data_IF_224168810604
#
_entry.id   IF_224168810604
#
_cell.length_a   1.000
_cell.length_b   1.000
_cell.length_c   1.000
_cell.angle_alpha   90.00
_cell.angle_beta   90.00
_cell.angle_gamma   90.00
#
_symmetry.space_group_name_H-M   'P 1'
#
loop_
_entity.id
_entity.type
_entity.pdbx_description
1 polymer ?
#
# COMPACT_ATOMS: atom_id res chain seq x y z
N UNK A 1 -13.00 -2.07 -13.05
CA UNK A 1 -11.62 -2.82 -14.01
C UNK A 1 -11.75 -4.73 -13.71
N UNK A 2 -11.09 -4.96 -14.92
CA UNK A 2 -10.96 -6.67 -15.20
C UNK A 2 -10.39 -7.02 -13.45
N UNK A 3 -9.54 -6.72 -13.18
CA UNK A 3 -9.30 -7.05 -12.19
C UNK A 3 -9.48 -7.50 -10.62
N UNK A 4 -10.31 -6.16 -10.51
CA UNK A 4 -11.42 -6.17 -9.58
C UNK A 4 -12.36 -7.29 -9.93
N UNK A 5 -12.91 -7.28 -10.93
CA UNK A 5 -13.96 -8.55 -11.20
C UNK A 5 -13.32 -9.83 -11.16
N UNK A 6 -12.02 -10.24 -11.18
CA UNK A 6 -11.14 -10.70 -10.95
C UNK A 6 -11.06 -11.73 -9.53
N UNK A 7 -10.65 -10.85 -9.20
CA UNK A 7 -10.93 -10.77 -7.53
C UNK A 7 -11.66 -10.71 -6.94
N UNK A 8 -12.87 -10.52 -7.15
CA UNK A 8 -14.73 -10.79 -7.06
C UNK A 8 -15.18 -12.17 -7.20
N UNK A 9 -14.68 -12.72 -8.30
CA UNK A 9 -14.94 -13.70 -9.36
C UNK A 9 -14.14 -14.75 -7.75
N UNK A 10 -13.24 -14.71 -7.60
CA UNK A 10 -12.37 -15.27 -6.47
C UNK A 10 -12.79 -15.42 -5.53
N UNK A 11 -13.02 -14.73 -4.91
CA UNK A 11 -14.16 -14.13 -3.76
C UNK A 11 -14.85 -15.11 -3.55
N UNK A 12 -15.75 -14.95 -4.03
CA UNK A 12 -16.96 -15.72 -4.77
C UNK A 12 -16.87 -17.35 -4.59
N UNK A 13 -15.72 -17.65 -5.34
CA UNK A 13 -15.50 -19.26 -5.41
C UNK A 13 -15.02 -19.29 -3.69
N UNK A 14 -14.36 -18.69 -3.49
CA UNK A 14 -13.18 -19.06 -1.96
C UNK A 14 -14.72 -19.36 -0.79
N UNK A 15 -15.64 -18.39 -0.83
CA UNK A 15 -17.10 -17.95 0.12
C UNK A 15 -17.64 -19.32 -0.15
N UNK A 16 -17.80 -20.09 -1.34
CA UNK A 16 -18.41 -21.32 -1.57
C UNK A 16 -17.88 -22.49 -0.74
N UNK A 17 -16.36 -21.95 -1.04
CA UNK A 17 -15.51 -23.63 -1.04
C UNK A 17 -15.90 -23.67 0.72
N UNK A 18 -15.66 -22.62 1.70
CA UNK A 18 -14.96 -22.53 3.49
C UNK A 18 -15.97 -22.42 4.00
N UNK A 19 -17.31 -22.00 3.33
CA UNK A 19 -18.79 -22.10 4.57
C UNK A 19 -18.36 -21.26 5.61
N UNK A 20 -17.51 -20.26 6.01
CA UNK A 20 -17.58 -19.35 6.78
C UNK A 20 -17.45 -18.26 6.87
N UNK A 21 -17.99 -17.07 7.15
CA UNK A 21 -18.00 -15.84 7.11
C UNK A 21 -16.91 -15.07 7.53
N UNK A 22 -16.37 -15.64 9.11
CA UNK A 22 -15.20 -15.39 9.13
C UNK A 22 -13.83 -15.44 8.69
N UNK A 23 -13.99 -16.34 8.27
CA UNK A 23 -12.61 -16.99 7.46
C UNK A 23 -12.38 -16.04 6.32
N UNK A 24 -13.53 -16.06 5.34
CA UNK A 24 -13.57 -15.66 4.34
C UNK A 24 -13.46 -13.85 4.51
N UNK A 25 -13.50 -13.28 5.42
CA UNK A 25 -13.11 -11.73 5.34
C UNK A 25 -12.05 -11.45 6.19
N UNK A 26 -11.07 -12.75 6.35
CA UNK A 26 -9.67 -12.92 6.71
C UNK A 26 -8.81 -12.68 5.50
N UNK A 27 -9.38 -13.98 4.39
CA UNK A 27 -9.09 -14.24 3.35
C UNK A 27 -9.51 -13.26 2.35
N UNK A 28 -10.43 -12.59 2.34
CA UNK A 28 -10.37 -11.01 1.76
C UNK A 28 -9.81 -9.93 2.05
N UNK A 29 -9.37 -9.74 3.71
CA UNK A 29 -8.05 -8.62 3.77
C UNK A 29 -7.09 -9.33 3.43
N UNK A 30 -6.69 -10.75 3.10
CA UNK A 30 -5.27 -11.52 2.82
C UNK A 30 -5.54 -11.10 1.19
N UNK A 31 -5.85 -11.43 0.50
CA UNK A 31 -5.75 -10.91 -0.83
C UNK A 31 -6.03 -9.41 -0.72
N UNK A 32 -6.69 -8.50 -0.82
CA UNK A 32 -6.82 -7.14 -0.73
C UNK A 32 -5.41 -6.56 -0.59
N UNK A 33 -4.92 -7.20 0.18
CA UNK A 33 -3.28 -6.73 0.64
C UNK A 33 -2.41 -7.43 0.09
N UNK A 34 -2.40 -8.78 -0.71
CA UNK A 34 -1.51 -9.13 -1.40
C UNK A 34 -1.59 -8.24 -3.01
N UNK A 35 -3.41 -8.08 -3.55
CA UNK A 35 -3.02 -7.19 -5.02
C UNK A 35 -2.78 -5.52 -4.24
N UNK A 36 -2.73 -4.89 -2.95
CA UNK A 36 -2.13 -4.13 -2.68
C UNK A 36 -0.70 -3.63 -2.98
N UNK A 37 -0.14 -4.97 -2.92
CA UNK A 37 1.34 -5.24 -2.94
C UNK A 37 1.92 -5.40 -3.80
N UNK A 38 1.08 -5.88 -4.87
CA UNK A 38 1.31 -6.17 -6.18
C UNK A 38 1.59 -4.48 -7.18
N UNK A 39 0.18 -4.24 -6.72
CA UNK A 39 0.09 -2.47 -7.34
C UNK A 39 1.07 -1.72 -7.58
N UNK A 40 2.13 -1.88 -6.35
CA UNK A 40 3.37 -1.06 -6.39
C UNK A 40 4.86 -1.93 -6.61
N UNK A 41 4.47 -3.25 -6.72
CA UNK A 41 5.47 -3.99 -7.01
C UNK A 41 6.50 -3.05 -8.22
N UNK A 42 6.13 -2.86 -9.51
CA UNK A 42 7.13 -2.04 -10.53
C UNK A 42 7.39 -1.02 -10.07
N UNK A 43 6.88 0.25 -9.37
CA UNK A 43 7.49 1.16 -8.74
C UNK A 43 8.08 0.67 -7.58
N UNK A 44 8.24 0.11 -7.27
CA UNK A 44 9.03 -0.21 -5.96
C UNK A 44 10.57 -0.96 -6.77
N UNK A 45 10.41 -2.08 -7.74
CA UNK A 45 11.60 -2.31 -8.15
C UNK A 45 12.36 -1.54 -9.00
N UNK A 46 11.56 -0.21 -9.66
CA UNK A 46 11.85 1.18 -10.39
C UNK A 46 12.85 2.10 -9.38
N UNK A 47 11.91 2.28 -8.20
CA UNK A 47 12.60 2.81 -6.79
C UNK A 47 13.71 2.45 -6.33
N UNK A 48 13.65 1.01 -6.55
CA UNK A 48 15.01 0.42 -5.80
C UNK A 48 16.24 0.35 -6.72
N UNK A 49 16.27 0.50 -7.78
CA UNK A 49 17.11 0.29 -9.31
C UNK A 49 17.93 2.06 -9.31
N UNK A 50 16.85 2.86 -9.10
CA UNK A 50 17.02 4.43 -9.13
C UNK A 50 17.87 4.81 -8.35
N UNK A 51 17.91 4.14 -6.86
CA UNK A 51 18.32 4.07 -5.59
C UNK A 51 20.02 3.78 -5.75
N UNK A 52 19.69 2.72 -6.44
CA UNK A 52 21.22 1.83 -6.56
C UNK A 52 21.82 2.38 -7.50
N UNK A 53 21.38 2.79 -8.88
CA UNK A 53 22.36 3.50 -10.09
C UNK A 53 22.67 5.05 -9.01
N UNK A 54 22.08 5.77 -8.86
CA UNK A 54 22.03 7.42 -8.22
C UNK A 54 21.49 8.14 -7.25
N UNK A 55 22.32 7.74 -5.95
CA UNK A 55 21.29 8.31 -4.56
C UNK A 55 21.04 10.07 -5.06
N UNK A 56 21.74 10.26 -5.41
CA UNK A 56 21.70 11.58 -5.58
C UNK A 56 20.07 12.41 -6.42
N UNK A 57 19.36 11.65 -7.02
CA UNK A 57 18.19 11.21 -7.67
C UNK A 57 17.27 11.58 -6.08
N UNK A 58 17.54 10.65 -5.23
CA UNK A 58 16.47 11.05 -4.05
C UNK A 58 16.53 12.50 -3.43
N UNK A 59 16.89 13.34 -4.02
CA UNK A 59 17.81 14.94 -3.54
C UNK A 59 16.78 15.57 -4.65
N UNK A 60 16.87 15.00 -5.97
CA UNK A 60 16.26 15.85 -6.78
C UNK A 60 14.75 16.02 -6.83
N UNK A 61 14.08 16.97 -6.46
CA UNK A 61 12.37 17.22 -6.27
C UNK A 61 11.84 16.88 -7.58
N UNK A 62 12.12 17.45 -8.85
CA UNK A 62 11.48 17.39 -9.72
C UNK A 62 11.17 15.15 -10.29
N UNK A 63 12.43 14.69 -9.50
CA UNK A 63 12.50 13.42 -9.80
C UNK A 63 11.63 12.84 -9.40
N UNK A 64 11.48 12.83 -7.98
CA UNK A 64 10.84 12.57 -6.54
C UNK A 64 9.33 13.03 -7.30
N UNK A 65 9.03 14.22 -7.94
CA UNK A 65 7.51 14.55 -8.26
C UNK A 65 7.03 13.55 -9.45
N UNK A 66 8.04 13.18 -10.21
CA UNK A 66 7.46 12.22 -11.07
C UNK A 66 7.33 10.86 -11.02
N UNK A 67 8.03 10.52 -10.10
CA UNK A 67 7.85 9.25 -9.47
C UNK A 67 6.67 8.97 -7.97
N UNK A 68 6.20 9.81 -7.73
CA UNK A 68 4.95 10.21 -7.10
C UNK A 68 4.04 10.33 -7.87
N UNK A 69 3.98 10.98 -8.92
CA UNK A 69 2.70 11.12 -10.18
C UNK A 69 2.42 9.79 -10.30
N UNK A 70 3.31 8.78 -10.71
CA UNK A 70 2.79 7.32 -11.02
C UNK A 70 1.98 6.92 -9.57
N UNK A 71 2.93 6.79 -8.68
CA UNK A 71 2.41 6.29 -7.14
C UNK A 71 0.92 6.73 -6.82
N UNK A 72 0.23 7.92 -7.23
CA UNK A 72 -1.19 8.58 -7.29
C UNK A 72 -1.56 7.96 -7.95
N UNK A 73 -1.87 7.69 -9.35
CA UNK A 73 -2.76 6.44 -10.05
C UNK A 73 -2.97 5.48 -9.46
N UNK A 74 -1.85 4.91 -8.52
CA UNK A 74 -1.90 3.73 -7.86
C UNK A 74 -2.56 3.72 -6.24
N UNK A 75 -2.79 4.72 -5.94
CA UNK A 75 -3.17 5.24 -4.91
C UNK A 75 -2.68 5.12 -3.57
N UNK A 76 -1.06 5.57 -4.22
CA UNK A 76 0.30 6.07 -3.67
C UNK A 76 0.91 7.16 -3.68
N UNK A 77 1.82 7.21 -2.30
CA UNK A 77 2.30 8.05 -2.50
C UNK A 77 3.93 8.08 -2.13
N UNK A 78 5.04 8.63 -2.21
CA UNK A 78 6.45 8.40 -1.62
C UNK A 78 6.46 9.57 -0.83
N UNK A 79 7.39 9.08 0.16
CA UNK A 79 8.03 9.39 1.62
C UNK A 79 9.82 9.52 1.16
N UNK A 80 10.01 10.58 1.98
CA UNK A 80 11.40 10.58 1.74
C UNK A 80 12.20 11.01 3.24
N UNK A 81 12.67 10.39 3.18
CA UNK A 81 13.66 10.30 5.20
C UNK A 81 14.84 10.82 4.98
N UNK A 82 15.59 11.72 4.86
CA UNK A 82 16.94 11.77 5.67
C UNK A 82 17.47 12.17 6.90
N UNK A 83 18.01 11.05 7.18
CA UNK A 83 18.26 11.02 8.67
C UNK A 83 16.90 10.77 9.90
N UNK A 84 16.64 12.01 10.44
CA UNK A 84 15.56 11.95 11.64
C UNK A 84 14.80 13.27 10.66
N UNK A 85 14.90 13.70 9.68
CA UNK A 85 13.89 14.43 9.14
C UNK A 85 13.44 13.70 7.62
N UNK A 86 11.81 14.19 7.73
CA UNK A 86 11.19 13.98 6.55
C UNK A 86 11.50 14.70 4.98
N UNK A 87 12.30 14.65 4.40
CA UNK A 87 12.68 15.51 3.17
C UNK A 87 11.79 15.80 2.20
N UNK A 88 10.88 14.61 1.99
CA UNK A 88 9.95 14.69 1.02
C UNK A 88 8.87 14.01 1.20
N UNK A 89 7.56 14.85 0.88
CA UNK A 89 6.05 14.38 1.37
C UNK A 89 4.97 14.26 -0.41
N UNK A 90 5.15 12.78 -0.56
CA UNK A 90 3.85 13.20 -1.87
C UNK A 90 2.62 13.25 -1.47
N UNK A 91 2.25 14.05 -0.89
CA UNK A 91 0.60 13.98 -0.54
C UNK A 91 0.75 15.65 0.83
N UNK A 92 -0.51 15.94 1.28
CA UNK A 92 -0.52 16.68 1.92
C UNK A 92 0.01 16.34 3.15
N UNK A 93 0.40 17.28 4.05
CA UNK A 93 1.28 16.87 5.26
C UNK A 93 0.41 16.11 6.38
N UNK A 94 -0.67 17.11 6.08
CA UNK A 94 -2.14 16.21 7.30
C UNK A 94 -2.57 15.03 7.43
N UNK A 95 -2.12 14.59 6.45
CA UNK A 95 -2.71 13.16 5.35
C UNK A 95 -1.29 12.18 5.71
N UNK A 96 -0.30 13.06 5.88
CA UNK A 96 1.00 12.00 6.02
C UNK A 96 1.68 11.62 7.54
N UNK A 97 0.89 12.75 8.69
CA UNK A 97 1.28 12.94 9.88
C UNK A 97 1.17 11.74 10.33
N UNK A 98 -0.16 10.99 10.52
CA UNK A 98 -0.23 9.64 11.12
C UNK A 98 0.76 8.25 10.66
N UNK A 99 1.14 8.43 9.48
CA UNK A 99 1.23 7.59 8.81
C UNK A 99 2.95 7.98 9.15
N UNK A 100 3.36 9.06 9.23
CA UNK A 100 5.15 9.30 9.41
C UNK A 100 5.35 9.25 11.43
N UNK A 101 4.57 9.43 11.76
CA UNK A 101 4.40 9.34 12.83
C UNK A 101 4.61 7.48 13.68
N UNK A 102 4.48 7.00 12.72
CA UNK A 102 4.55 5.28 12.89
C UNK A 102 5.58 4.41 11.95
N UNK A 103 6.51 5.32 11.49
CA UNK A 103 6.79 5.00 10.43
C UNK A 103 8.40 3.85 10.76
N UNK A 104 9.08 2.44 10.72
CA UNK A 104 9.53 1.99 11.33
C UNK A 104 11.19 3.05 11.13
N UNK A 105 12.41 2.58 11.98
CA UNK A 105 13.52 3.05 11.69
C UNK A 105 14.62 2.49 10.45
N UNK A 106 14.98 3.49 10.26
CA UNK A 106 16.52 2.48 9.35
C UNK A 106 16.92 1.56 9.75
N UNK A 107 17.31 0.43 9.16
CA UNK A 107 17.49 -0.88 9.07
C UNK A 107 16.53 -1.62 9.36
N UNK A 108 15.08 -1.74 9.07
CA UNK A 108 13.69 -2.33 9.78
C UNK A 108 13.06 -2.38 8.13
N UNK A 109 14.21 -2.70 6.42
CA UNK A 109 13.71 -2.60 5.33
C UNK A 109 13.69 -3.90 5.07
N UNK A 110 14.37 -4.94 5.71
CA UNK A 110 13.94 -6.45 5.56
C UNK A 110 12.60 -6.91 6.24
N UNK A 111 11.83 -6.04 7.30
CA UNK A 111 10.27 -6.33 7.23
C UNK A 111 9.64 -6.08 7.04
N UNK A 112 9.83 -4.90 5.95
CA UNK A 112 9.09 -4.38 4.46
C UNK A 112 9.19 -4.60 3.54
N UNK A 113 10.32 -5.22 2.51
CA UNK A 113 10.87 -5.23 1.62
C UNK A 113 9.82 -5.19 0.54
N UNK A 114 9.76 -5.95 -0.54
CA UNK A 114 8.57 -5.80 -1.80
C UNK A 114 7.79 -5.96 -1.67
N UNK A 115 7.65 -6.86 -0.12
CA UNK A 115 5.76 -7.67 0.50
C UNK A 115 5.13 -6.58 1.47
N UNK A 116 5.95 -5.35 1.61
CA UNK A 116 5.38 -4.36 2.45
C UNK A 116 4.77 -4.66 3.61
N UNK A 117 4.64 -3.44 4.79
CA UNK A 117 4.14 -3.58 6.11
C UNK A 117 2.94 -3.05 6.09
N UNK A 118 1.95 -3.51 7.02
CA UNK A 118 1.01 -3.11 7.35
C UNK A 118 1.29 -2.31 8.17
N UNK A 119 0.51 -0.90 7.97
CA UNK A 119 0.16 -0.24 9.41
C UNK A 119 -1.25 0.32 10.09
N UNK A 120 -1.58 -0.62 11.01
CA UNK A 120 -2.83 -0.28 11.40
C UNK A 120 -3.11 0.93 12.50
N UNK A 121 -3.89 0.92 13.31
CA UNK A 121 -4.53 2.10 13.93
C UNK A 121 -5.15 3.48 12.99
N UNK A 122 -4.36 4.18 13.51
CA UNK A 122 -4.38 5.30 12.77
C UNK A 122 -4.30 5.72 10.92
N UNK A 123 -3.45 4.85 11.08
CA UNK A 123 -2.29 4.82 9.80
C UNK A 123 -3.12 4.55 8.29
N UNK A 124 -3.88 3.00 8.61
CA UNK A 124 -4.00 2.18 7.93
C UNK A 124 -3.77 1.93 6.00
N UNK A 125 -2.55 1.95 6.26
CA UNK A 125 -1.90 1.60 5.10
C UNK A 125 -0.65 0.63 4.74
N UNK A 126 -0.54 0.28 3.70
CA UNK A 126 0.71 -0.50 3.07
C UNK A 126 1.93 0.12 3.00
N UNK A 127 2.80 -0.13 3.81
CA UNK A 127 4.20 0.42 3.87
C UNK A 127 5.27 -0.17 2.91
N UNK A 128 6.06 -0.02 1.86
CA UNK A 128 6.83 -0.42 1.77
C UNK A 128 8.79 0.58 2.06
N UNK A 129 9.20 -0.02 2.48
CA UNK A 129 10.58 0.69 2.77
C UNK A 129 11.70 0.53 2.09
N UNK A 130 12.31 1.71 1.47
CA UNK A 130 14.23 0.84 0.83
C UNK A 130 14.76 1.94 1.75
N UNK A 131 15.98 1.35 2.32
CA UNK A 131 17.32 1.98 2.73
C UNK A 131 18.12 1.79 2.26
N UNK A 132 18.66 3.22 1.98
CA UNK A 132 19.66 3.60 1.59
C UNK A 132 21.00 4.90 2.38
N UNK A 133 21.87 5.15 1.40
CA UNK A 133 22.84 6.27 1.65
C UNK A 133 22.49 7.32 0.88
N UNK A 134 22.41 8.31 1.50
CA UNK A 134 22.46 9.73 0.37
C UNK A 134 23.82 9.89 -0.33
N UNK A 135 24.31 10.45 -1.36
CA UNK A 135 25.90 10.97 -1.32
C UNK A 135 26.70 11.19 -0.33
N UNK A 136 26.32 12.18 0.11
CA UNK A 136 26.82 12.82 1.54
C UNK A 136 27.16 11.76 2.58
N UNK A 137 26.71 10.32 2.66
CA UNK A 137 26.70 9.38 3.60
C UNK A 137 25.68 9.50 4.50
N UNK A 138 24.88 10.46 4.41
CA UNK A 138 23.52 10.82 5.32
C UNK A 138 23.09 9.06 5.03
N UNK A 139 22.31 8.64 6.22
CA UNK A 139 21.55 7.53 6.36
C UNK A 139 19.49 7.69 5.79
N UNK A 140 19.09 7.03 4.24
CA UNK A 140 18.22 7.26 4.46
C UNK A 140 16.82 6.54 4.08
N UNK A 141 15.43 6.86 3.75
CA UNK A 141 14.45 5.37 3.85
C UNK A 141 13.66 5.84 2.72
N UNK A 142 13.53 5.50 1.65
CA UNK A 142 12.65 5.79 0.57
C UNK A 142 11.15 5.01 1.00
N UNK A 143 9.72 5.68 0.76
CA UNK A 143 8.93 4.54 1.34
C UNK A 143 7.53 4.86 0.34
N UNK A 144 6.95 3.56 0.06
CA UNK A 144 5.82 3.64 -0.68
C UNK A 144 4.52 3.40 -0.12
N UNK A 145 3.63 4.17 0.64
CA UNK A 145 2.52 4.41 0.65
C UNK A 145 1.68 4.18 0.16
N UNK A 146 0.86 3.08 0.55
CA UNK A 146 -0.29 2.55 -0.33
C UNK A 146 -1.26 2.65 0.98
N UNK A 147 -2.44 3.79 0.40
CA UNK A 147 -4.15 3.63 1.54
C UNK A 147 -4.73 3.20 1.16
N UNK A 148 -4.90 2.07 2.19
CA UNK A 148 -6.09 0.72 2.00
C UNK A 148 -7.72 1.35 1.97
N UNK A 149 -7.92 2.18 2.70
CA UNK A 149 -9.02 2.76 2.48
C UNK A 149 -9.85 3.36 1.66
N UNK A 150 -9.05 3.52 0.55
CA UNK A 150 -9.14 3.34 -0.80
C UNK A 150 -9.62 2.83 -1.51
N UNK A 151 -9.93 1.28 -1.48
CA UNK A 151 -10.12 0.25 -1.33
C UNK A 151 -11.52 -0.07 -0.93
N UNK A 152 -11.68 0.23 0.31
CA UNK A 152 -12.66 -0.67 1.11
C UNK A 152 -13.41 0.94 1.05
N UNK A 153 -13.68 1.54 0.10
CA UNK A 153 -14.82 2.74 0.03
C UNK A 153 -16.26 2.43 0.72
N UNK A 154 -17.12 3.25 1.25
CA UNK A 154 -18.74 3.20 1.28
C UNK A 154 -19.07 2.09 0.70
N UNK A 155 -18.57 2.70 -1.01
CA UNK A 155 -19.51 1.52 -2.09
C UNK A 155 -19.29 0.10 -2.08
N UNK A 156 -17.73 0.26 -2.21
CA UNK A 156 -17.45 -1.49 -2.18
C UNK A 156 -18.17 -2.19 -0.66
N UNK A 157 -17.92 -1.63 0.34
CA UNK A 157 -19.11 -2.23 1.58
C UNK A 157 -20.26 -2.42 1.38
N UNK A 158 -20.82 -1.12 1.26
CA UNK A 158 -22.33 -1.20 0.77
C UNK A 158 -22.69 -2.47 -0.38
N UNK A 159 -21.57 -2.63 -1.46
CA UNK A 159 -21.82 -3.46 -2.44
C UNK A 159 -21.30 -5.28 -1.95
N UNK A 160 -20.67 -5.25 -1.08
CA UNK A 160 -19.99 -6.39 -0.15
C UNK A 160 -21.32 -6.92 0.82
N UNK A 161 -22.07 -6.20 1.49
CA UNK A 161 -23.08 -6.30 2.33
C UNK A 161 -24.76 -6.64 1.19
N UNK A 162 -24.67 -5.60 0.55
CA UNK A 162 -25.69 -6.08 -0.46
C UNK A 162 -26.06 -7.38 -0.85
N UNK A 163 -24.42 -7.84 -1.27
CA UNK A 163 -24.63 -9.31 -1.91
C UNK A 163 -24.69 -10.04 -0.71
N UNK A 164 -24.28 -10.09 0.14
CA UNK A 164 -24.44 -11.03 1.41
C UNK A 164 -26.28 -11.20 1.59
N UNK A 165 -26.85 -9.70 2.09
CA UNK A 165 -28.23 -10.15 1.64
C UNK A 165 -28.83 -10.72 0.35
N UNK A 166 -27.98 -10.36 -0.44
CA UNK A 166 -29.29 -11.00 -1.79
C UNK A 166 -28.81 -12.58 -1.77
N UNK A 167 -27.79 -13.15 -1.14
CA UNK A 167 -27.35 -14.20 -0.70
C UNK A 167 -28.38 -15.36 0.00
N UNK A 168 -28.42 -14.63 1.58
CA UNK A 168 -29.29 -15.25 2.27
C UNK A 168 -30.81 -14.86 2.24
N UNK A 169 -31.19 -13.94 1.21
CA UNK A 169 -32.80 -14.05 0.69
C UNK A 169 -33.02 -15.37 0.07
N UNK A 170 -32.14 -15.64 -1.21
CA UNK A 170 -31.85 -16.92 -2.07
C UNK A 170 -31.89 -18.45 -1.44
N UNK A 171 -30.85 -18.21 0.20
CA UNK A 171 -31.05 -19.38 1.04
C UNK A 171 -31.98 -19.56 1.52
N UNK A 172 -33.13 -18.51 2.23
CA UNK A 172 -34.23 -18.59 3.18
C UNK A 172 -35.33 -18.81 2.34
N UNK A 173 -35.56 -19.10 0.53
CA UNK A 173 -36.33 -19.18 -0.08
C UNK A 173 -36.38 -21.25 -0.96
#
# INVERSE_FOLDING_TARGET
SALVCMVGKYQLSSIEKNYGIKNTTVESLASSVTVLTRLTEQPYRELEALIQEDPEEMEDAAQLESLNGELQDKKSYLLVRKNDTISYIGTEASKAEKVISQLPEYGAAETTSENGMYLGGKAQVLLKQIDFQFADGTEGSAFIVTRITSIFSKTFLLDMFLAIIFILVLTAM
#
